data_IF_926035441962
#
_entry.id   IF_926035441962
#
_cell.length_a   1.000
_cell.length_b   1.000
_cell.length_c   1.000
_cell.angle_alpha   90.00
_cell.angle_beta   90.00
_cell.angle_gamma   90.00
#
_symmetry.space_group_name_H-M   'P 1'
#
loop_
_entity.id
_entity.type
_entity.pdbx_description
1 polymer ?
#
# COMPACT_ATOMS: atom_id res chain seq x y z
N UNK A 1 -46.53 -0.15 -5.26
CA UNK A 1 -45.86 0.09 -4.42
C UNK A 1 -44.49 0.64 -4.33
N UNK A 2 -44.37 1.75 -4.06
CA UNK A 2 -42.79 2.22 -4.27
C UNK A 2 -42.30 2.69 -3.40
N UNK A 3 -40.82 1.96 -3.51
CA UNK A 3 -39.24 2.12 -2.77
C UNK A 3 -39.07 3.59 -3.24
N UNK A 4 -39.57 4.39 -2.74
CA UNK A 4 -38.65 5.75 -2.42
C UNK A 4 -37.30 5.08 -2.21
N UNK A 5 -35.94 5.54 -3.13
CA UNK A 5 -34.62 5.48 -2.89
C UNK A 5 -34.03 6.10 -1.22
N UNK A 6 -34.10 5.67 -0.75
CA UNK A 6 -33.04 6.54 0.77
C UNK A 6 -31.36 6.51 0.20
N UNK A 7 -31.23 6.77 -1.00
CA UNK A 7 -29.44 7.02 -1.37
C UNK A 7 -29.96 8.52 -1.81
N UNK A 8 -31.11 9.88 -1.21
CA UNK A 8 -30.47 10.77 -1.66
C UNK A 8 -29.82 11.61 -0.32
N UNK A 9 -29.59 11.01 0.92
CA UNK A 9 -28.70 11.48 2.07
C UNK A 9 -27.23 10.86 1.57
N UNK A 10 -27.11 9.88 0.60
CA UNK A 10 -25.58 9.56 0.54
C UNK A 10 -25.05 10.08 -0.90
N UNK A 11 -25.67 10.72 -2.03
CA UNK A 11 -25.43 11.46 -2.79
C UNK A 11 -25.53 13.12 -2.40
N UNK A 12 -25.84 13.72 -1.22
CA UNK A 12 -25.52 14.86 -0.44
C UNK A 12 -24.19 15.07 -0.28
N UNK A 13 -23.74 16.61 -0.72
CA UNK A 13 -22.41 16.85 -0.24
C UNK A 13 -21.31 17.14 -1.22
N UNK A 14 -20.12 18.00 -1.09
CA UNK A 14 -19.49 18.36 -1.78
C UNK A 14 -18.30 16.90 -2.36
N UNK A 15 -18.60 15.52 -2.03
CA UNK A 15 -18.07 14.65 -2.14
C UNK A 15 -17.40 13.63 -0.72
N UNK A 16 -16.76 13.22 -0.89
CA UNK A 16 -15.67 12.17 -0.07
C UNK A 16 -14.35 12.01 0.04
N UNK A 17 -13.85 11.66 0.82
CA UNK A 17 -12.13 11.47 1.18
C UNK A 17 -12.17 9.94 1.89
N UNK A 18 -11.39 9.46 0.95
CA UNK A 18 -10.75 7.95 1.47
C UNK A 18 -9.43 8.49 2.65
N UNK A 19 -9.98 7.85 3.77
CA UNK A 19 -8.20 7.30 3.90
C UNK A 19 -7.77 6.50 4.44
N UNK A 20 -6.45 5.82 4.02
CA UNK A 20 -6.06 4.54 4.31
C UNK A 20 -4.88 4.43 5.16
N UNK A 21 -4.66 3.72 6.12
CA UNK A 21 -3.24 3.23 6.67
C UNK A 21 -3.15 1.49 6.46
N UNK A 22 -2.71 1.52 5.52
CA UNK A 22 -2.01 -0.08 5.15
C UNK A 22 -1.16 -0.32 6.27
N UNK A 23 -0.66 -1.40 6.48
CA UNK A 23 0.65 -2.01 7.66
C UNK A 23 0.72 -3.63 7.13
N UNK A 24 1.85 -4.05 6.87
CA UNK A 24 2.26 -5.52 6.28
C UNK A 24 3.97 -6.08 6.65
N UNK A 25 3.49 -6.98 7.52
CA UNK A 25 5.19 -7.58 7.79
C UNK A 25 4.88 -9.62 7.88
N UNK A 26 6.22 -9.42 7.87
CA UNK A 26 6.21 -11.27 7.98
C UNK A 26 7.23 -11.63 7.85
N UNK A 27 7.77 -12.95 8.07
CA UNK A 27 9.26 -13.31 7.91
C UNK A 27 9.21 -14.35 7.08
N UNK A 28 10.23 -14.89 6.28
CA UNK A 28 10.57 -16.28 5.56
C UNK A 28 11.61 -16.69 5.89
N UNK A 29 11.80 -18.05 5.94
CA UNK A 29 13.20 -18.70 6.57
C UNK A 29 13.37 -19.87 5.44
N UNK A 30 14.50 -20.11 4.99
CA UNK A 30 14.70 -21.85 4.15
C UNK A 30 16.03 -21.90 4.28
N UNK A 31 15.88 -23.48 3.67
CA UNK A 31 17.61 -24.14 3.56
C UNK A 31 17.94 -24.47 2.57
N UNK A 32 18.94 -23.73 1.51
CA UNK A 32 19.20 -24.44 0.22
C UNK A 32 20.92 -24.65 0.10
N UNK A 33 20.86 -25.34 -0.76
CA UNK A 33 22.66 -25.58 -1.46
C UNK A 33 23.37 -24.55 -0.75
N UNK A 34 23.12 -23.05 -1.05
CA UNK A 34 23.59 -22.63 -0.83
C UNK A 34 23.79 -21.67 0.61
N UNK A 35 23.22 -22.51 2.01
CA UNK A 35 22.88 -22.10 3.07
C UNK A 35 21.70 -22.15 3.59
N UNK A 36 21.50 -21.99 5.00
CA UNK A 36 20.37 -21.45 5.52
C UNK A 36 19.90 -19.62 5.04
N UNK A 37 18.69 -19.03 5.59
CA UNK A 37 18.42 -18.05 4.90
C UNK A 37 17.23 -17.71 5.82
N UNK A 38 16.95 -16.14 6.02
CA UNK A 38 15.84 -15.85 7.11
C UNK A 38 15.55 -14.38 6.39
N UNK A 39 14.34 -14.08 5.83
CA UNK A 39 14.09 -12.34 5.33
C UNK A 39 12.62 -12.14 6.14
N UNK A 40 12.81 -10.85 6.50
CA UNK A 40 12.13 -10.12 7.05
C UNK A 40 11.34 -8.87 6.44
N UNK A 41 10.43 -8.55 5.80
CA UNK A 41 9.51 -7.73 5.52
C UNK A 41 8.57 -6.81 6.21
N UNK A 42 9.00 -5.34 6.14
CA UNK A 42 7.91 -5.15 6.96
C UNK A 42 7.55 -3.32 5.88
N UNK A 43 6.29 -3.05 5.68
CA UNK A 43 5.82 -2.18 4.92
C UNK A 43 4.62 -1.11 5.91
N UNK A 44 4.63 0.04 5.64
CA UNK A 44 3.53 0.92 6.46
C UNK A 44 2.94 1.99 5.37
N UNK A 45 1.86 1.91 4.45
CA UNK A 45 1.69 3.24 3.28
C UNK A 45 0.20 3.74 4.45
N UNK A 46 0.31 5.55 4.11
CA UNK A 46 -1.10 6.30 3.78
C UNK A 46 -1.37 6.85 2.70
N UNK A 47 -2.55 6.51 2.74
CA UNK A 47 -3.39 7.47 1.46
C UNK A 47 -4.17 8.44 2.36
N UNK A 48 -4.34 9.41 1.40
CA UNK A 48 -5.95 10.12 1.48
C UNK A 48 -5.85 10.85 -0.03
N UNK A 49 -7.38 10.28 -0.03
CA UNK A 49 -7.54 10.11 -1.83
C UNK A 49 -9.51 10.72 -1.79
N UNK A 50 -9.04 11.74 -2.67
CA UNK A 50 -10.33 12.46 -2.52
C UNK A 50 -11.42 11.78 -3.53
N UNK A 51 -13.07 11.88 -3.26
CA UNK A 51 -13.78 10.95 -4.29
C UNK A 51 -14.67 12.32 -4.51
N UNK A 52 -15.01 12.82 -5.49
CA UNK A 52 -14.83 14.18 -6.09
C UNK A 52 -16.46 14.24 -6.49
N UNK A 53 -16.77 12.77 -7.63
CA UNK A 53 -17.77 12.97 -8.52
C UNK A 53 -18.58 11.64 -8.17
N UNK A 54 -20.05 11.73 -7.74
CA UNK A 54 -21.15 11.22 -7.49
C UNK A 54 -22.04 10.58 -8.71
N UNK A 55 -22.30 9.57 -8.76
CA UNK A 55 -23.28 9.17 -10.06
C UNK A 55 -24.22 8.63 -9.35
N UNK A 56 -25.94 9.28 -9.44
CA UNK A 56 -27.11 8.55 -8.10
C UNK A 56 -27.43 7.39 -8.53
N UNK A 57 -27.84 6.75 -7.45
CA UNK A 57 -28.71 5.09 -7.92
C UNK A 57 -29.38 5.28 -8.95
N UNK A 58 -29.25 3.80 -9.74
CA UNK A 58 -30.38 3.28 -10.73
C UNK A 58 -31.46 2.18 -10.38
N UNK A 59 -32.26 3.16 -9.56
CA UNK A 59 -33.54 1.84 -9.70
C UNK A 59 -32.82 1.24 -8.68
N UNK A 60 -33.48 0.18 -8.34
CA UNK A 60 -33.01 -0.63 -6.82
C UNK A 60 -32.25 -1.83 -6.96
N UNK A 61 -31.19 -1.72 -8.25
CA UNK A 61 -30.50 -2.75 -8.66
C UNK A 61 -29.28 -2.10 -8.56
N UNK A 62 -28.85 -0.87 -8.50
CA UNK A 62 -27.88 0.06 -8.71
C UNK A 62 -27.53 1.02 -7.78
N UNK A 63 -27.08 0.51 -6.51
CA UNK A 63 -26.93 2.03 -5.17
C UNK A 63 -26.25 3.35 -5.86
N UNK A 64 -25.71 4.12 -5.27
CA UNK A 64 -25.22 5.10 -5.41
C UNK A 64 -23.97 5.39 -5.46
N UNK A 65 -22.62 5.35 -6.34
CA UNK A 65 -21.48 5.21 -7.01
C UNK A 65 -20.80 6.83 -7.04
N UNK A 66 -19.60 6.57 -6.23
CA UNK A 66 -18.47 7.73 -6.10
C UNK A 66 -17.07 7.61 -6.66
N UNK A 67 -16.28 8.38 -7.26
CA UNK A 67 -15.14 7.96 -8.03
C UNK A 67 -14.58 9.60 -7.72
N UNK A 68 -12.83 9.15 -8.46
CA UNK A 68 -12.42 10.46 -8.57
C UNK A 68 -12.49 10.75 -9.67
N UNK A 69 -12.79 11.98 -10.01
CA UNK A 69 -12.56 12.83 -11.52
C UNK A 69 -11.97 14.09 -11.68
N UNK A 70 -10.73 14.06 -11.94
CA UNK A 70 -9.97 15.24 -11.68
C UNK A 70 -10.16 16.43 -11.89
N UNK A 71 -11.44 17.05 -12.57
CA UNK A 71 -11.92 17.73 -13.45
C UNK A 71 -13.51 17.72 -12.81
N UNK A 72 -14.52 17.15 -12.39
CA UNK A 72 -15.81 16.78 -12.13
C UNK A 72 -15.87 16.58 -10.48
N UNK A 73 -16.71 18.12 -9.61
CA UNK A 73 -17.18 17.91 -8.46
C UNK A 73 -17.30 18.94 -7.87
N UNK A 74 -17.37 19.33 -6.81
CA UNK A 74 -17.75 20.43 -6.31
C UNK A 74 -16.34 21.34 -6.13
N UNK A 75 -16.21 23.00 -6.13
CA UNK A 75 -15.27 23.25 -5.56
C UNK A 75 -14.26 22.72 -4.39
N UNK A 76 -14.97 22.23 -2.95
CA UNK A 76 -14.42 22.46 -1.82
C UNK A 76 -13.96 20.95 -2.45
N UNK A 77 -14.90 19.92 -2.82
CA UNK A 77 -14.36 18.66 -3.49
C UNK A 77 -13.19 18.40 -4.02
N UNK A 78 -13.28 19.35 -5.17
CA UNK A 78 -11.83 19.89 -6.10
C UNK A 78 -10.59 20.19 -5.33
N UNK A 79 -10.81 21.04 -3.79
CA UNK A 79 -9.50 21.52 -3.41
C UNK A 79 -8.98 20.64 -2.64
N UNK A 80 -9.76 19.59 -2.20
CA UNK A 80 -8.91 18.27 -1.29
C UNK A 80 -7.96 18.12 -1.43
N UNK A 81 -6.70 17.99 -1.04
CA UNK A 81 -5.38 17.02 -1.35
C UNK A 81 -5.48 15.98 -1.86
N UNK A 82 -4.87 14.98 -2.52
CA UNK A 82 -4.42 14.05 -2.27
C UNK A 82 -3.22 13.62 -1.97
N UNK A 83 -3.09 12.61 -0.96
CA UNK A 83 -2.09 12.73 -0.19
C UNK A 83 -1.75 10.94 -0.21
N UNK A 84 0.19 10.48 -0.37
CA UNK A 84 0.50 9.28 0.33
C UNK A 84 1.66 9.78 0.93
N UNK A 85 2.29 8.70 1.79
CA UNK A 85 3.26 8.35 2.10
C UNK A 85 3.47 7.06 2.65
N UNK A 86 5.13 6.57 2.43
CA UNK A 86 4.69 5.38 2.66
C UNK A 86 5.98 4.81 3.48
N UNK A 87 6.73 3.94 3.79
CA UNK A 87 7.91 3.26 4.35
C UNK A 87 8.23 1.55 4.04
N UNK A 88 9.05 1.28 3.50
CA UNK A 88 9.42 0.08 3.40
C UNK A 88 10.89 -0.26 3.73
N UNK A 89 10.82 -1.58 4.84
CA UNK A 89 12.18 -2.40 5.00
C UNK A 89 12.03 -3.83 4.83
N UNK A 90 12.91 -4.29 4.07
CA UNK A 90 13.30 -5.24 3.59
C UNK A 90 14.65 -5.81 4.27
N UNK A 91 14.71 -6.96 5.29
CA UNK A 91 16.22 -7.46 5.60
C UNK A 91 16.34 -8.99 5.66
N UNK A 92 17.44 -9.39 4.44
CA UNK A 92 17.41 -11.11 4.50
C UNK A 92 19.04 -11.07 4.93
N UNK A 93 19.31 -12.23 6.10
CA UNK A 93 20.06 -13.01 6.34
C UNK A 93 20.72 -13.87 5.97
N UNK A 94 21.53 -14.35 5.08
CA UNK A 94 22.02 -15.39 4.99
C UNK A 94 23.25 -16.13 5.57
N UNK A 95 23.13 -17.48 5.97
CA UNK A 95 24.36 -18.11 6.27
C UNK A 95 24.71 -19.54 6.07
N UNK A 96 25.69 -19.70 5.16
CA UNK A 96 27.03 -20.52 4.74
C UNK A 96 27.54 -21.20 5.68
N UNK A 97 27.47 -22.56 6.58
CA UNK A 97 28.46 -22.58 7.70
C UNK A 97 29.84 -22.90 7.08
N UNK A 98 30.93 -22.88 7.55
CA UNK A 98 32.15 -23.47 7.02
C UNK A 98 32.29 -24.95 7.19
N UNK A 99 32.98 -25.27 5.25
CA UNK A 99 32.73 -26.35 5.38
C UNK A 99 34.42 -27.21 5.66
N UNK A 100 35.32 -26.08 5.40
CA UNK A 100 36.83 -26.40 5.64
C UNK A 100 37.39 -27.42 4.03
N UNK A 101 36.25 -28.04 3.24
CA UNK A 101 37.00 -28.62 1.93
C UNK A 101 37.62 -27.66 1.40
N UNK A 102 38.55 -27.97 0.20
CA UNK A 102 39.47 -26.91 -0.72
C UNK A 102 38.17 -25.97 -1.36
N UNK A 103 38.46 -24.52 -1.63
CA UNK A 103 37.19 -23.59 -1.61
C UNK A 103 35.68 -23.39 -1.03
N UNK A 104 35.96 -24.07 -0.01
CA UNK A 104 34.78 -23.31 0.67
C UNK A 104 34.57 -22.85 1.94
N UNK A 105 34.48 -21.85 1.63
CA UNK A 105 34.57 -20.78 3.03
C UNK A 105 33.02 -20.48 3.24
N UNK A 106 33.18 -20.28 4.50
CA UNK A 106 31.63 -20.40 5.41
C UNK A 106 31.33 -18.16 4.78
N UNK A 107 29.79 -18.58 4.47
CA UNK A 107 29.53 -16.97 4.17
C UNK A 107 27.97 -16.75 5.62
N UNK A 108 28.51 -15.48 5.53
CA UNK A 108 27.38 -14.92 5.97
C UNK A 108 27.54 -13.06 5.43
N UNK A 109 26.08 -13.26 4.73
CA UNK A 109 25.34 -11.94 4.01
C UNK A 109 24.29 -11.23 4.89
N UNK A 110 24.39 -10.21 4.86
CA UNK A 110 23.24 -9.48 5.32
C UNK A 110 22.59 -8.67 4.25
N UNK A 111 21.47 -8.32 3.94
CA UNK A 111 21.12 -7.32 2.85
C UNK A 111 19.95 -6.42 3.63
N UNK A 112 19.83 -5.34 3.72
CA UNK A 112 18.80 -4.42 4.10
C UNK A 112 18.91 -3.46 3.21
N UNK A 113 17.49 -3.22 2.61
CA UNK A 113 16.64 -2.88 1.93
C UNK A 113 16.01 -1.63 2.82
N UNK A 114 15.96 -0.29 2.44
CA UNK A 114 14.79 0.37 3.00
C UNK A 114 14.27 1.59 1.78
N UNK A 115 13.33 1.72 1.74
CA UNK A 115 12.85 2.72 0.89
C UNK A 115 11.77 3.90 1.66
N UNK A 116 11.57 5.37 1.00
CA UNK A 116 10.52 5.88 1.16
C UNK A 116 9.94 6.49 0.22
N UNK A 117 8.44 7.04 0.76
CA UNK A 117 8.03 7.63 -0.79
C UNK A 117 6.65 8.82 0.13
N UNK A 118 6.75 9.59 -1.30
CA UNK A 118 5.22 10.80 -0.55
C UNK A 118 5.13 11.06 -2.10
N UNK A 119 3.36 11.59 -1.95
CA UNK A 119 3.35 12.27 -2.52
C UNK A 119 1.90 13.11 -2.04
N UNK A 120 1.72 14.39 -2.53
CA UNK A 120 1.04 15.57 -1.58
C UNK A 120 0.65 16.69 -3.20
N UNK A 121 -0.39 16.36 -3.56
CA UNK A 121 -1.17 17.17 -4.99
C UNK A 121 -2.29 17.49 -4.41
N UNK A 122 -2.58 18.60 -4.79
CA UNK A 122 -4.07 19.54 -4.77
C UNK A 122 -4.18 20.06 -6.32
N UNK A 123 -3.52 20.19 -7.02
CA UNK A 123 -4.04 20.21 -8.69
C UNK A 123 -3.74 18.93 -9.49
N UNK A 124 -5.45 19.46 -9.95
CA UNK A 124 -6.09 18.19 -10.79
C UNK A 124 -5.18 17.35 -12.15
N UNK A 125 -4.37 18.20 -12.45
CA UNK A 125 -3.24 17.99 -13.27
C UNK A 125 -2.08 17.24 -13.34
N UNK A 126 -1.53 16.92 -11.92
CA UNK A 126 -0.16 16.52 -11.26
C UNK A 126 -0.62 15.11 -11.36
N UNK A 127 0.46 14.71 -11.92
CA UNK A 127 0.79 13.14 -11.98
C UNK A 127 0.35 12.36 -11.01
N UNK A 128 0.39 12.92 -9.75
CA UNK A 128 0.03 12.22 -8.23
C UNK A 128 -1.66 12.06 -8.47
N UNK A 129 -2.39 12.67 -8.55
CA UNK A 129 -3.82 12.83 -9.46
C UNK A 129 -4.13 12.02 -10.54
N UNK A 130 -3.10 11.94 -11.31
CA UNK A 130 -3.29 11.06 -12.55
C UNK A 130 -3.35 9.99 -12.41
N UNK A 131 -2.11 9.49 -11.21
CA UNK A 131 -2.27 7.92 -11.15
C UNK A 131 -2.94 7.53 -9.81
N UNK A 132 -4.21 8.51 -9.48
CA UNK A 132 -4.84 8.00 -8.48
C UNK A 132 -6.33 6.74 -9.10
N UNK A 133 -6.69 6.16 -8.10
CA UNK A 133 -7.48 5.88 -8.38
C UNK A 133 -8.42 5.64 -6.98
N UNK A 134 -9.95 5.80 -6.89
CA UNK A 134 -10.79 5.36 -6.02
C UNK A 134 -11.88 5.42 -6.20
N UNK A 135 -13.21 4.37 -6.06
CA UNK A 135 -14.25 3.74 -6.39
C UNK A 135 -15.19 3.46 -5.32
N UNK A 136 -15.95 4.39 -4.58
CA UNK A 136 -16.92 3.61 -3.78
C UNK A 136 -18.55 3.49 -4.34
N UNK A 137 -19.09 2.10 -3.88
CA UNK A 137 -20.41 2.13 -4.45
C UNK A 137 -20.94 1.57 -3.32
N UNK A 138 -22.27 1.91 -3.16
CA UNK A 138 -23.31 1.08 -2.24
C UNK A 138 -23.96 0.36 -2.72
N UNK A 139 -24.37 -0.35 -2.75
CA UNK A 139 -25.37 -1.60 -2.87
C UNK A 139 -26.70 -1.49 -3.19
N UNK A 140 -27.22 -1.87 -3.88
CA UNK A 140 -28.71 -1.40 -4.05
C UNK A 140 -29.62 -1.39 -3.34
N UNK A 141 -29.63 -2.44 -2.31
CA UNK A 141 -30.08 -2.77 -1.05
C UNK A 141 -29.97 -1.34 -0.12
N UNK A 142 -28.89 -0.86 0.04
CA UNK A 142 -28.52 -0.14 0.71
C UNK A 142 -27.88 -0.46 2.11
N UNK A 143 -27.20 -1.74 1.92
CA UNK A 143 -26.77 -2.58 3.29
C UNK A 143 -25.68 -2.52 3.39
N UNK A 144 -24.58 -2.79 2.05
CA UNK A 144 -23.43 -3.12 2.21
C UNK A 144 -22.98 -1.85 0.95
N UNK A 145 -21.38 -1.53 1.13
CA UNK A 145 -20.81 -0.98 0.30
C UNK A 145 -19.67 -1.80 -0.34
N UNK A 146 -18.84 -0.85 -1.15
CA UNK A 146 -17.57 -1.87 -2.16
C UNK A 146 -16.37 -0.11 -1.87
N UNK A 147 -15.13 -0.11 -1.78
CA UNK A 147 -14.40 0.75 -1.40
C UNK A 147 -13.19 0.07 -2.36
N UNK A 148 -12.68 0.92 -3.37
CA UNK A 148 -11.72 0.44 -3.75
C UNK A 148 -10.99 1.85 -4.16
N UNK A 149 -9.31 2.01 -3.29
CA UNK A 149 -8.93 3.03 -3.18
C UNK A 149 -6.87 2.68 -3.96
N UNK A 150 -6.66 3.45 -4.79
CA UNK A 150 -5.10 3.18 -5.16
C UNK A 150 -4.43 4.46 -4.76
N UNK A 151 -3.67 4.81 -5.11
CA UNK A 151 -2.27 6.05 -4.62
C UNK A 151 -1.09 5.52 -4.96
N UNK A 152 -0.04 6.46 -4.92
CA UNK A 152 1.22 6.17 -5.02
C UNK A 152 1.97 7.05 -4.70
N UNK A 153 3.56 7.14 -4.79
CA UNK A 153 4.64 8.42 -4.13
C UNK A 153 4.58 8.98 -6.11
N UNK A 154 4.68 10.04 -6.06
CA UNK A 154 5.55 10.99 -7.16
C UNK A 154 7.39 10.89 -7.08
N UNK A 155 7.31 11.08 -5.71
CA UNK A 155 8.70 11.52 -5.27
C UNK A 155 9.12 10.08 -4.67
N UNK A 156 9.13 9.02 -5.04
CA UNK A 156 10.00 8.33 -4.50
C UNK A 156 11.55 8.60 -3.99
N UNK A 157 11.80 8.46 -2.23
CA UNK A 157 12.81 8.51 -1.82
C UNK A 157 13.86 7.45 -2.15
N UNK A 158 15.22 7.46 -2.56
CA UNK A 158 15.49 6.40 -2.92
C UNK A 158 15.55 5.25 -2.25
N UNK A 159 15.47 3.98 -2.79
CA UNK A 159 15.76 2.73 -1.94
C UNK A 159 17.32 2.75 -1.46
N UNK A 160 17.86 2.61 -0.57
CA UNK A 160 19.11 2.62 -0.12
C UNK A 160 19.18 0.56 0.37
N UNK A 161 19.91 0.33 -0.50
CA UNK A 161 20.71 -1.34 -0.34
C UNK A 161 21.69 -1.33 0.12
N UNK A 162 21.91 -1.72 1.39
CA UNK A 162 23.01 -1.90 1.99
C UNK A 162 23.26 -3.84 2.06
N UNK A 163 24.52 -4.07 1.54
CA UNK A 163 25.07 -5.67 1.14
C UNK A 163 26.47 -4.97 2.10
N UNK A 164 26.05 -6.77 3.56
CA UNK A 164 27.31 -6.41 4.07
C UNK A 164 27.46 -8.27 4.26
N UNK A 165 28.88 -8.56 3.30
CA UNK A 165 29.48 -9.88 3.91
C UNK A 165 30.26 -10.04 4.79
N UNK A 166 30.49 -10.84 5.37
CA UNK A 166 31.53 -11.64 5.94
C UNK A 166 31.64 -13.10 5.74
N UNK A 167 32.74 -13.08 5.11
CA UNK A 167 33.58 -14.87 4.87
C UNK A 167 34.29 -14.91 6.28
N UNK A 168 33.22 -15.93 6.58
CA UNK A 168 34.56 -17.15 7.45
C UNK A 168 34.91 -17.72 6.72
N UNK A 169 36.99 -17.55 6.75
CA UNK A 169 37.19 -18.57 6.53
C UNK A 169 37.99 -19.76 7.20
N UNK A 170 38.33 -20.89 7.06
CA UNK A 170 38.78 -22.29 7.50
C UNK A 170 40.07 -21.52 8.99
N UNK A 171 40.41 -21.96 10.26
CA UNK A 171 41.94 -22.06 10.98
C UNK A 171 42.98 -21.16 9.78
N UNK A 172 43.60 -20.00 10.45
CA UNK A 172 44.72 -19.70 10.12
C UNK A 172 44.20 -18.33 9.03
N UNK A 173 42.89 -18.08 8.26
CA UNK A 173 42.82 -16.64 7.94
C UNK A 173 41.64 -15.97 8.14
N UNK A 174 41.93 -14.51 7.67
CA UNK A 174 41.37 -13.83 8.82
C UNK A 174 39.79 -13.14 7.29
N UNK A 175 38.78 -13.21 8.88
CA UNK A 175 37.59 -12.49 8.13
C UNK A 175 37.90 -11.47 7.40
N UNK A 176 37.24 -11.74 6.07
CA UNK A 176 36.62 -10.31 5.37
C UNK A 176 35.43 -9.79 5.52
N UNK A 177 34.94 -8.47 5.59
CA UNK A 177 33.87 -7.76 5.93
C UNK A 177 34.00 -6.48 4.49
N UNK A 178 33.15 -6.51 3.49
CA UNK A 178 32.79 -5.90 2.38
C UNK A 178 31.10 -5.72 2.54
N UNK A 179 31.50 -4.03 3.01
CA UNK A 179 29.75 -2.97 2.34
C UNK A 179 29.83 -2.75 1.26
N UNK A 180 28.73 -3.25 0.77
CA UNK A 180 28.32 -2.53 -0.56
C UNK A 180 26.84 -1.37 -0.51
N UNK A 181 27.17 -0.06 -1.06
CA UNK A 181 25.34 -0.14 -0.97
C UNK A 181 25.22 0.83 -2.20
N UNK A 182 24.15 0.43 -2.78
CA UNK A 182 23.30 0.94 -4.00
C UNK A 182 21.70 1.26 -3.59
N UNK A 183 21.42 2.54 -4.50
CA UNK A 183 20.56 3.46 -4.44
C UNK A 183 19.59 2.93 -5.86
N UNK A 184 18.49 2.73 -5.19
CA UNK A 184 17.26 1.96 -6.67
C UNK A 184 15.75 3.36 -6.20
N UNK A 185 15.26 3.25 -7.21
CA UNK A 185 14.07 4.06 -7.17
C UNK A 185 12.85 3.04 -7.29
N UNK A 186 12.36 2.32 -5.88
CA UNK A 186 11.52 1.47 -5.94
C UNK A 186 10.21 2.34 -6.55
N UNK A 187 8.59 1.43 -7.05
CA UNK A 187 7.48 2.12 -7.48
C UNK A 187 6.95 1.55 -5.56
N UNK A 188 6.43 2.91 -5.24
CA UNK A 188 5.70 3.03 -3.98
C UNK A 188 3.88 3.04 -4.12
N UNK A 189 3.64 2.52 -4.54
CA UNK A 189 1.91 2.34 -4.52
C UNK A 189 1.35 1.36 -4.11
N UNK A 190 -0.15 2.00 -3.33
CA UNK A 190 -0.99 1.29 -2.59
C UNK A 190 -2.23 0.87 -3.87
N UNK A 191 -3.08 -0.16 -3.72
CA UNK A 191 -4.23 -0.58 -4.31
C UNK A 191 -5.25 -1.27 -3.42
N UNK A 192 -6.32 -0.73 -3.04
CA UNK A 192 -6.54 -1.83 -1.91
C UNK A 192 -8.51 -2.04 -2.40
N UNK A 193 -8.63 -3.22 -2.04
CA UNK A 193 -10.33 -3.76 -2.85
C UNK A 193 -10.97 -4.11 -1.83
N UNK A 194 -12.08 -3.78 -0.89
CA UNK A 194 -12.51 -4.39 0.19
C UNK A 194 -14.19 -3.89 0.03
N UNK A 195 -14.61 -5.11 -0.49
CA UNK A 195 -15.78 -5.67 -1.33
C UNK A 195 -16.61 -6.05 0.55
N UNK A 196 -18.29 -5.77 0.38
CA UNK A 196 -18.98 -6.18 0.74
C UNK A 196 -19.13 -5.80 2.29
N UNK A 197 -18.19 -4.08 2.57
CA UNK A 197 -18.46 -3.97 3.69
C UNK A 197 -20.17 -3.24 4.29
N UNK A 198 -20.33 -3.14 5.88
CA UNK A 198 -21.19 -2.89 5.94
C UNK A 198 -21.63 -0.86 5.83
N UNK A 199 -22.79 -0.91 5.60
CA UNK A 199 -23.33 0.40 4.76
C UNK A 199 -23.33 1.24 6.64
N UNK A 200 -23.37 1.78 7.09
CA UNK A 200 -24.26 2.66 8.11
C UNK A 200 -25.34 3.08 7.70
N UNK A 201 -26.38 3.48 9.19
CA UNK A 201 -27.66 3.74 8.34
C UNK A 201 -27.59 5.18 8.21
N UNK A 202 -26.56 6.05 8.19
CA UNK A 202 -27.18 7.54 7.83
C UNK A 202 -25.72 7.46 7.27
N UNK A 203 -25.78 8.92 6.76
CA UNK A 203 -24.68 9.24 5.66
C UNK A 203 -23.58 9.76 7.36
N UNK A 204 -22.13 10.20 7.47
CA UNK A 204 -21.40 9.79 7.88
C UNK A 204 -20.25 9.73 8.10
N UNK A 205 -19.03 9.83 8.63
CA UNK A 205 -18.04 9.21 8.54
C UNK A 205 -17.62 7.77 9.19
N UNK A 206 -17.54 6.89 8.50
CA UNK A 206 -17.46 5.46 8.71
C UNK A 206 -16.27 5.36 8.71
N UNK A 207 -15.79 3.83 9.07
CA UNK A 207 -14.38 3.48 9.28
C UNK A 207 -14.38 2.22 9.63
N UNK A 208 -13.34 1.61 9.48
CA UNK A 208 -13.18 -0.25 9.61
C UNK A 208 -11.84 -0.78 9.45
N UNK A 209 -11.34 -2.25 9.60
CA UNK A 209 -10.37 -2.67 9.03
C UNK A 209 -10.64 -4.01 8.20
N UNK A 210 -9.52 -4.27 7.81
CA UNK A 210 -9.73 -5.71 6.72
C UNK A 210 -8.16 -6.18 6.47
N UNK A 211 -8.29 -7.43 6.30
CA UNK A 211 -6.81 -8.14 5.49
C UNK A 211 -7.27 -8.31 4.56
N UNK A 212 -6.21 -7.71 3.30
CA UNK A 212 -6.32 -8.20 1.70
C UNK A 212 -4.60 -8.33 1.53
N UNK A 213 -4.84 -9.07 0.55
CA UNK A 213 -3.48 -9.92 -0.06
C UNK A 213 -3.04 -8.48 -0.66
N UNK A 214 -2.20 -8.20 -0.64
CA UNK A 214 -1.30 -7.19 -1.83
C UNK A 214 0.25 -7.55 -1.52
N UNK A 215 0.35 -7.24 -3.13
CA UNK A 215 2.09 -7.16 -3.45
C UNK A 215 2.57 -6.07 -3.13
N UNK A 216 3.84 -6.27 -2.58
CA UNK A 216 4.95 -5.71 -2.18
C UNK A 216 6.37 -5.64 -3.15
N UNK A 217 7.00 -4.71 -4.04
CA UNK A 217 8.16 -4.60 -4.42
C UNK A 217 9.12 -3.73 -3.60
N UNK A 218 10.01 -4.81 -2.91
CA UNK A 218 11.09 -3.77 -1.48
C UNK A 218 11.95 -4.26 -2.07
N UNK A 219 12.95 -3.80 -2.67
CA UNK A 219 14.73 -4.28 -3.19
C UNK A 219 14.42 -5.54 -3.87
N UNK A 220 15.06 -6.44 -3.32
CA UNK A 220 14.78 -7.85 -3.94
C UNK A 220 13.90 -8.94 -3.18
N UNK A 221 12.68 -8.16 -2.73
CA UNK A 221 11.35 -8.67 -2.61
C UNK A 221 10.48 -8.31 -3.24
N UNK A 222 10.08 -9.27 -4.17
CA UNK A 222 8.69 -9.10 -4.75
C UNK A 222 7.46 -10.12 -4.88
N UNK A 223 6.64 -9.74 -4.02
CA UNK A 223 5.83 -10.55 -3.31
C UNK A 223 4.40 -10.05 -2.44
N UNK A 224 3.24 -11.53 -2.49
CA UNK A 224 2.14 -10.98 -2.09
C UNK A 224 2.15 -11.29 -0.80
N UNK A 225 1.77 -10.56 0.24
CA UNK A 225 1.84 -10.23 1.58
C UNK A 225 0.55 -9.76 2.29
N UNK A 226 -0.31 -10.83 3.09
CA UNK A 226 -1.47 -9.85 3.99
C UNK A 226 -1.45 -8.62 4.41
N UNK A 227 -1.75 -7.37 4.28
CA UNK A 227 -1.94 -6.58 4.44
C UNK A 227 -3.05 -6.21 5.39
N UNK A 228 -2.96 -5.81 6.62
CA UNK A 228 -3.78 -4.94 7.23
C UNK A 228 -4.28 -3.64 6.68
N UNK A 229 -5.19 -3.51 6.41
CA UNK A 229 -6.18 -2.13 6.27
C UNK A 229 -6.84 -1.28 6.95
N UNK A 230 -6.90 -0.22 7.78
CA UNK A 230 -7.60 0.49 8.39
C UNK A 230 -7.99 1.64 7.59
N UNK A 231 -8.93 1.78 6.95
CA UNK A 231 -9.84 2.75 6.09
C UNK A 231 -10.74 3.39 6.65
N UNK A 232 -11.09 4.81 6.40
CA UNK A 232 -12.13 5.95 7.00
C UNK A 232 -12.69 6.03 5.55
N UNK A 233 -13.78 6.55 5.98
CA UNK A 233 -14.36 7.37 5.00
C UNK A 233 -15.29 8.33 5.60
N UNK A 234 -15.12 10.16 5.13
CA UNK A 234 -15.47 11.00 5.45
C UNK A 234 -16.40 11.65 4.59
N UNK A 235 -17.34 12.46 4.85
CA UNK A 235 -18.05 13.51 3.90
C UNK A 235 -16.98 14.77 3.92
N UNK A 236 -17.23 15.42 2.78
CA UNK A 236 -16.36 16.87 2.26
C UNK A 236 -17.41 17.72 3.05
N UNK A 237 -16.83 18.69 3.87
CA UNK A 237 -17.95 19.58 4.81
C UNK A 237 -17.10 20.62 3.97
#
# INVERSE_FOLDING_TARGET
>A
MGTATNSAPWEAGDGWVAELVVTASGSESGTSEMGSWTENYSARYTASVPITYGTPAVGAAMGPAWQLVPTLGSPRGLAQPLTFSGTSEFRRELNRPVACAIGEDGVRGVIVSRGSGSTNATNHNSPGIQMAQVRWEISGDLRTHHLLVGAGATEPTETTETTTTITSRCPNSDAQNVTDSATSQPSMSINVDLTGLPLALSPGTMRGTGTVPMRFDIGAFDGELPANVEWTLRPIS
#
